data_IF_914151583223
#
_entry.id   IF_914151583223
#
_cell.length_a   1.000
_cell.length_b   1.000
_cell.length_c   1.000
_cell.angle_alpha   90.00
_cell.angle_beta   90.00
_cell.angle_gamma   90.00
#
_symmetry.space_group_name_H-M   'P 1'
#
loop_
_entity.id
_entity.type
_entity.pdbx_description
1 polymer ?
#
# COMPACT_ATOMS: atom_id res chain seq x y z
N UNK A 1 4.35 -13.97 -12.36
CA UNK A 1 5.40 -15.04 -11.60
C UNK A 1 5.91 -14.06 -10.94
N UNK A 2 6.56 -13.25 -10.88
CA UNK A 2 8.00 -12.40 -10.33
C UNK A 2 7.09 -11.61 -9.54
N UNK A 3 5.97 -10.90 -9.28
CA UNK A 3 5.35 -9.83 -8.54
C UNK A 3 4.59 -10.27 -6.93
N UNK A 4 4.38 -11.69 -7.19
CA UNK A 4 3.38 -11.91 -5.87
C UNK A 4 4.56 -12.11 -5.29
N UNK A 5 5.80 -12.28 -4.92
CA UNK A 5 6.94 -12.30 -4.11
C UNK A 5 6.87 -10.94 -3.45
N UNK A 6 7.19 -10.21 -4.14
CA UNK A 6 7.40 -8.42 -3.83
C UNK A 6 6.37 -8.18 -3.22
N UNK A 7 4.93 -8.17 -3.64
CA UNK A 7 3.76 -8.06 -2.88
C UNK A 7 3.76 -8.23 -1.70
N UNK A 8 4.27 -9.59 -1.60
CA UNK A 8 3.90 -9.96 0.42
C UNK A 8 5.33 -9.55 0.88
N UNK A 9 6.47 -9.74 0.23
CA UNK A 9 7.37 -9.03 1.24
C UNK A 9 6.57 -7.27 1.66
N UNK A 10 6.29 -6.67 0.55
CA UNK A 10 5.96 -5.37 0.93
C UNK A 10 4.81 -5.31 2.10
N UNK A 11 3.68 -6.32 1.52
CA UNK A 11 2.64 -6.18 3.16
C UNK A 11 2.85 -6.84 4.45
N UNK A 12 3.77 -7.86 4.27
CA UNK A 12 4.66 -8.23 5.72
C UNK A 12 5.91 -7.29 6.05
N UNK A 13 6.19 -6.21 5.43
CA UNK A 13 7.07 -5.49 6.15
C UNK A 13 6.24 -4.21 6.55
N UNK A 14 5.41 -3.91 5.83
CA UNK A 14 4.08 -2.72 6.36
C UNK A 14 3.00 -3.19 7.23
N UNK A 15 3.45 -4.41 7.85
CA UNK A 15 2.71 -4.78 8.93
C UNK A 15 2.75 -5.48 10.44
N UNK A 16 4.78 -5.36 10.05
CA UNK A 16 5.26 -5.20 11.21
C UNK A 16 6.10 -3.89 11.73
N UNK A 17 6.02 -2.93 10.53
CA UNK A 17 6.16 -1.56 10.89
C UNK A 17 5.01 -0.76 12.00
N UNK A 18 6.18 -0.23 13.05
CA UNK A 18 5.24 0.59 13.63
C UNK A 18 4.53 1.81 13.34
N UNK A 19 5.25 2.59 11.78
CA UNK A 19 4.63 3.71 11.03
C UNK A 19 3.81 3.25 9.97
N UNK A 20 3.00 2.29 9.65
CA UNK A 20 2.62 2.02 8.14
C UNK A 20 2.69 2.75 7.06
N UNK A 21 2.15 4.35 7.44
CA UNK A 21 2.04 5.55 6.58
C UNK A 21 2.93 6.20 6.27
N UNK A 22 4.52 6.47 6.80
CA UNK A 22 5.57 6.65 7.02
C UNK A 22 6.17 5.86 5.69
N UNK A 23 6.35 3.92 6.05
CA UNK A 23 6.74 3.27 5.18
C UNK A 23 6.32 3.40 4.24
N UNK A 24 4.69 3.42 3.84
CA UNK A 24 4.38 3.78 2.42
C UNK A 24 4.88 4.28 1.88
N UNK A 25 4.85 5.80 2.41
CA UNK A 25 5.74 7.02 1.71
C UNK A 25 6.78 6.82 1.23
N UNK A 26 7.72 6.04 2.16
CA UNK A 26 8.82 5.63 1.60
C UNK A 26 9.27 4.96 0.28
N UNK A 27 8.24 3.64 0.61
CA UNK A 27 8.08 3.17 -0.50
C UNK A 27 8.10 3.57 -1.81
N UNK A 28 6.69 3.84 -1.93
CA UNK A 28 6.48 5.16 -2.87
C UNK A 28 6.92 6.40 -3.48
N UNK A 29 7.87 6.79 -2.82
CA UNK A 29 9.09 7.68 -3.04
C UNK A 29 10.18 7.26 -4.06
N UNK A 30 10.80 6.30 -2.80
CA UNK A 30 11.62 5.27 -3.62
C UNK A 30 11.48 4.35 -5.08
N UNK A 31 10.20 3.97 -5.28
CA UNK A 31 10.07 3.61 -6.29
C UNK A 31 9.78 4.59 -7.40
N UNK A 32 10.18 6.40 -7.24
CA UNK A 32 9.54 7.20 -8.00
C UNK A 32 8.61 8.00 -8.18
N UNK A 33 7.18 7.35 -7.13
CA UNK A 33 6.04 7.70 -7.29
C UNK A 33 6.28 9.15 -6.31
N UNK A 34 4.92 9.84 -6.12
CA UNK A 34 4.50 11.00 -5.21
C UNK A 34 3.91 11.12 -4.38
N UNK A 35 4.62 11.40 -2.91
CA UNK A 35 3.38 11.12 -2.55
C UNK A 35 3.07 12.77 -1.75
N UNK A 36 1.73 13.15 -1.76
CA UNK A 36 1.53 14.51 -1.42
C UNK A 36 1.63 14.75 0.35
N UNK A 37 1.98 16.09 0.22
CA UNK A 37 1.93 16.56 1.78
C UNK A 37 0.72 17.11 2.85
N UNK A 38 -0.40 16.89 1.99
CA UNK A 38 -1.43 17.94 2.21
C UNK A 38 -2.36 17.30 3.65
N UNK A 39 -2.70 18.26 4.04
CA UNK A 39 -3.31 18.25 5.25
C UNK A 39 -4.54 16.63 5.38
N UNK A 40 -4.44 16.09 6.51
CA UNK A 40 -6.03 15.46 7.17
C UNK A 40 -7.23 16.08 6.71
N UNK A 41 -8.02 15.07 6.20
CA UNK A 41 -9.55 15.08 6.08
C UNK A 41 -10.06 15.18 4.43
N UNK A 42 -9.18 14.89 3.69
CA UNK A 42 -9.47 14.70 2.09
C UNK A 42 -9.50 13.37 1.76
N UNK A 43 -9.89 12.96 0.71
CA UNK A 43 -9.76 11.82 -0.02
C UNK A 43 -8.15 11.49 -0.45
N UNK A 44 -7.74 10.45 0.47
CA UNK A 44 -6.39 10.01 -0.21
C UNK A 44 -6.44 8.64 -0.88
N UNK A 45 -5.35 8.50 -1.40
CA UNK A 45 -4.98 7.59 -2.50
C UNK A 45 -3.74 7.17 -2.71
N UNK A 46 -3.72 6.01 -2.49
CA UNK A 46 -2.50 5.00 -2.36
C UNK A 46 -2.19 4.04 -3.72
N UNK A 47 -1.77 4.38 -4.69
CA UNK A 47 -1.38 3.93 -5.99
C UNK A 47 -0.09 3.25 -5.73
N UNK A 48 0.49 1.91 -5.28
CA UNK A 48 1.25 1.24 -5.48
C UNK A 48 1.26 -0.02 -5.82
N UNK A 49 2.27 -0.54 -6.49
CA UNK A 49 2.40 -1.84 -7.29
C UNK A 49 1.13 -2.58 -7.70
N UNK A 50 0.35 -1.61 -8.65
CA UNK A 50 -1.11 -1.60 -9.46
C UNK A 50 -2.04 -2.05 -8.58
N UNK A 51 -1.56 -1.54 -7.14
CA UNK A 51 -3.50 -1.86 -6.55
C UNK A 51 -3.12 -0.69 -5.77
N UNK A 52 -4.75 -0.54 -5.57
CA UNK A 52 -5.32 1.05 -4.71
C UNK A 52 -5.43 0.80 -3.50
N UNK A 53 -5.45 1.91 -2.85
CA UNK A 53 -6.22 1.81 -1.05
C UNK A 53 -6.54 3.07 -1.00
N UNK A 54 -8.05 3.12 -0.65
CA UNK A 54 -8.83 4.69 -0.39
C UNK A 54 -8.84 4.77 0.60
N UNK A 55 -8.92 6.08 0.98
CA UNK A 55 -9.45 6.40 2.46
C UNK A 55 -9.06 7.99 2.52
N UNK A 56 -10.39 8.62 3.40
CA UNK A 56 -10.08 9.88 4.12
C UNK A 56 -8.80 10.24 4.71
N UNK A 57 -7.75 10.43 4.31
CA UNK A 57 -6.36 10.57 4.70
C UNK A 57 -5.53 9.55 4.40
N UNK A 58 -4.75 9.90 4.79
CA UNK A 58 -3.27 8.32 4.46
C UNK A 58 -3.10 7.33 5.11
N UNK A 59 -3.69 7.06 6.72
CA UNK A 59 -3.83 6.25 7.33
C UNK A 59 -5.07 5.38 6.87
N UNK A 60 -6.27 5.98 6.62
CA UNK A 60 -7.39 4.93 6.23
C UNK A 60 -6.95 4.52 4.57
N UNK A 61 -6.48 5.06 4.13
CA UNK A 61 -5.57 4.92 2.74
C UNK A 61 -4.32 3.78 2.26
N UNK A 62 -3.57 3.23 3.42
CA UNK A 62 -2.74 2.96 3.47
C UNK A 62 -3.18 1.06 4.03
N UNK A 63 -4.08 1.93 5.22
CA UNK A 63 -5.10 0.30 5.40
C UNK A 63 -5.81 -0.37 4.68
N UNK A 64 -6.23 0.26 3.64
CA UNK A 64 -7.05 -0.18 2.57
C UNK A 64 -5.96 -0.76 1.57
N UNK A 65 -5.18 -0.44 1.34
CA UNK A 65 -4.23 -0.90 0.16
C UNK A 65 -3.97 -2.28 1.01
N UNK A 66 -3.34 -2.30 2.24
CA UNK A 66 -3.13 -3.33 3.13
C UNK A 66 -3.76 -5.01 2.36
N UNK A 67 -5.59 -4.46 2.54
CA UNK A 67 -6.33 -5.33 2.64
C UNK A 67 -6.34 -5.46 1.44
N UNK A 68 -6.80 -4.63 0.74
CA UNK A 68 -6.23 -4.93 -1.70
C UNK A 68 -5.42 -5.65 -2.23
N UNK A 69 -3.63 -5.20 -1.29
CA UNK A 69 -3.08 -6.32 -1.74
C UNK A 69 -3.16 -7.45 -1.51
N UNK A 70 -3.78 -8.08 0.32
CA UNK A 70 -4.00 -9.46 0.53
C UNK A 70 -4.73 -10.01 -0.23
N UNK A 71 -5.93 -10.06 -0.74
CA UNK A 71 -7.05 -10.29 -1.77
C UNK A 71 -6.41 -10.70 -2.66
N UNK A 72 -5.27 -9.86 -3.63
CA UNK A 72 -4.71 -10.55 -4.59
C UNK A 72 -3.48 -11.77 -4.30
N UNK A 73 -3.26 -12.04 -2.99
CA UNK A 73 -2.55 -13.62 -2.77
C UNK A 73 -3.60 -14.62 -2.50
N UNK A 74 -4.98 -14.07 -2.56
CA UNK A 74 -5.90 -15.28 -2.68
C UNK A 74 -6.54 -15.81 -4.19
N UNK A 75 -6.51 -14.65 -4.76
CA UNK A 75 -6.75 -14.88 -6.06
C UNK A 75 -5.52 -15.56 -7.11
N UNK A 76 -4.49 -15.25 -7.02
CA UNK A 76 -3.22 -16.13 -7.63
C UNK A 76 -3.24 -17.25 -7.35
N UNK A 77 -3.89 -18.09 -5.83
CA UNK A 77 -4.00 -19.21 -5.53
C UNK A 77 -4.70 -19.95 -5.81
N UNK A 78 -5.78 -19.41 -6.66
CA UNK A 78 -6.78 -20.24 -7.35
C UNK A 78 -6.77 -20.09 -9.17
N UNK A 79 -6.02 -19.47 -9.48
CA UNK A 79 -5.68 -19.80 -11.29
C UNK A 79 -3.99 -20.46 -11.59
#
# INVERSE_FOLDING_TARGET
MEHTGELQQVVEHLRSATDRVAEMRRLVLESGGAWPDHEHDVLFEVCFLSIAGLGFGAKPAVKNWIVNAERQFSIDKVA
#
